data_IF_923047348145
#
_entry.id   IF_923047348145
#
_cell.length_a   1.000
_cell.length_b   1.000
_cell.length_c   1.000
_cell.angle_alpha   90.00
_cell.angle_beta   90.00
_cell.angle_gamma   90.00
#
_symmetry.space_group_name_H-M   'P 1'
#
loop_
_entity.id
_entity.type
_entity.pdbx_description
1 polymer ?
#
# COMPACT_ATOMS: atom_id res chain seq x y z
N UNK A 1 -9.86 -15.51 11.75
CA UNK A 1 -9.55 -14.56 12.50
C UNK A 1 -8.18 -13.36 11.68
N UNK A 2 -8.22 -11.89 11.91
CA UNK A 2 -7.58 -11.28 11.92
C UNK A 2 -6.44 -11.08 12.60
N UNK A 3 -5.40 -10.84 11.76
CA UNK A 3 -3.96 -10.91 12.57
C UNK A 3 -3.41 -9.76 11.62
N UNK A 4 -2.20 -8.42 12.26
CA UNK A 4 -2.12 -7.54 11.86
C UNK A 4 -0.90 -7.36 13.16
N UNK A 5 0.02 -6.74 11.88
CA UNK A 5 1.52 -6.35 12.70
C UNK A 5 1.89 -4.85 12.29
N UNK A 6 2.35 -3.83 12.83
CA UNK A 6 2.54 -2.56 12.33
C UNK A 6 3.74 -2.11 13.31
N UNK A 7 5.49 -1.73 12.61
CA UNK A 7 5.71 -1.08 13.34
C UNK A 7 5.95 0.44 12.91
N UNK A 8 6.30 1.14 13.71
CA UNK A 8 6.60 2.66 13.22
C UNK A 8 7.94 3.38 13.42
N UNK A 9 8.54 3.74 13.10
CA UNK A 9 10.00 4.43 13.00
C UNK A 9 10.13 5.57 13.63
N UNK A 10 10.69 5.43 14.63
CA UNK A 10 11.25 6.81 15.79
C UNK A 10 12.78 7.35 15.14
N UNK A 11 13.19 8.01 13.51
CA UNK A 11 13.84 8.43 13.35
C UNK A 11 13.81 9.40 12.56
N UNK A 12 15.57 10.11 12.41
CA UNK A 12 15.49 11.75 11.45
C UNK A 12 14.74 11.49 10.65
N UNK A 13 13.25 12.37 10.63
CA UNK A 13 12.59 12.30 9.23
C UNK A 13 13.00 13.47 8.25
N UNK A 14 14.09 13.53 8.04
CA UNK A 14 14.66 14.38 7.20
C UNK A 14 15.74 13.46 6.57
N UNK A 15 15.72 14.18 4.97
CA UNK A 15 16.12 13.13 4.00
C UNK A 15 15.69 13.29 2.80
N UNK A 16 16.13 12.62 1.55
CA UNK A 16 15.43 12.12 0.22
C UNK A 16 14.26 11.47 0.25
N UNK A 17 14.96 10.30 1.31
CA UNK A 17 13.68 9.18 1.76
C UNK A 17 13.76 8.26 2.81
N UNK A 18 12.76 8.38 3.18
CA UNK A 18 12.32 7.86 4.85
C UNK A 18 11.28 6.63 5.22
N UNK A 19 11.38 5.89 6.03
CA UNK A 19 10.36 5.05 6.08
C UNK A 19 9.58 5.93 7.24
N UNK A 20 8.23 5.79 7.44
CA UNK A 20 7.41 6.05 8.62
C UNK A 20 7.11 4.94 9.48
N UNK A 21 6.56 3.92 8.58
CA UNK A 21 5.85 2.36 9.37
C UNK A 21 5.81 1.35 8.49
N UNK A 22 5.73 0.68 8.77
CA UNK A 22 5.40 -0.62 7.49
C UNK A 22 4.95 -1.90 8.48
N UNK A 23 4.15 -2.59 8.31
CA UNK A 23 3.69 -3.54 8.57
C UNK A 23 3.10 -4.79 7.65
N UNK A 24 1.82 -5.79 8.31
CA UNK A 24 1.42 -6.96 7.71
C UNK A 24 0.14 -6.65 8.16
N UNK A 25 -1.15 -7.11 7.22
CA UNK A 25 -2.31 -7.37 7.88
C UNK A 25 -2.72 -8.84 7.05
N UNK A 26 -3.40 -9.60 7.58
CA UNK A 26 -3.99 -10.75 7.42
C UNK A 26 -6.11 -10.65 7.80
N UNK A 27 -6.96 -10.00 6.69
CA UNK A 27 -7.74 -9.68 6.99
C UNK A 27 -8.87 -10.66 7.18
N UNK A 28 -9.84 -10.12 7.31
CA UNK A 28 -11.35 -10.66 7.35
C UNK A 28 -12.07 -10.67 6.20
N UNK A 29 -13.10 -11.20 5.97
CA UNK A 29 -14.26 -11.08 4.97
C UNK A 29 -14.56 -9.45 4.71
N UNK A 30 -14.52 -8.34 3.67
CA UNK A 30 -14.84 -7.45 3.95
C UNK A 30 -14.56 -6.54 4.83
N UNK A 31 -13.16 -6.75 5.20
CA UNK A 31 -12.57 -5.89 6.21
C UNK A 31 -11.93 -4.87 5.23
N UNK A 32 -12.42 -3.60 5.75
CA UNK A 32 -12.00 -2.11 4.68
C UNK A 32 -11.77 -0.92 5.53
N UNK A 33 -10.66 -0.66 5.20
CA UNK A 33 -9.91 0.55 5.42
C UNK A 33 -10.79 2.11 4.71
N UNK A 34 -10.99 3.14 5.75
CA UNK A 34 -11.56 4.41 4.76
C UNK A 34 -13.14 4.48 4.60
N UNK A 35 -13.43 5.31 3.44
CA UNK A 35 -12.43 6.44 3.09
C UNK A 35 -11.65 7.34 3.86
N UNK A 36 -10.40 7.50 3.84
CA UNK A 36 -9.46 7.79 4.67
C UNK A 36 -8.51 8.58 4.04
N UNK A 37 -7.54 9.65 4.65
CA UNK A 37 -6.39 10.08 3.83
C UNK A 37 -5.27 10.04 5.56
N UNK A 38 -4.12 9.39 5.38
CA UNK A 38 -2.76 9.52 5.51
C UNK A 38 -1.81 10.87 5.19
N UNK A 39 -0.79 11.30 5.83
CA UNK A 39 -0.17 12.58 5.76
C UNK A 39 1.59 12.09 4.69
N UNK A 40 1.50 11.01 4.25
CA UNK A 40 2.95 10.19 4.03
C UNK A 40 2.04 9.10 2.90
N UNK A 41 3.02 8.82 2.08
CA UNK A 41 2.97 7.99 0.96
C UNK A 41 2.88 6.61 1.85
N UNK A 42 2.04 5.54 0.94
CA UNK A 42 1.35 4.48 1.49
C UNK A 42 1.74 3.37 0.21
N UNK A 43 2.25 2.28 0.18
CA UNK A 43 2.30 0.75 -0.46
C UNK A 43 1.57 -0.41 -0.32
N UNK A 44 0.97 -0.61 -0.60
CA UNK A 44 0.09 -2.25 0.02
C UNK A 44 0.52 -2.57 -1.18
N UNK A 45 0.99 -4.34 -0.57
CA UNK A 45 1.37 -5.29 -1.64
C UNK A 45 0.22 -6.53 -1.38
N UNK A 46 -0.41 -7.19 -2.41
CA UNK A 46 -1.43 -8.46 -1.67
C UNK A 46 -0.44 -9.72 -2.12
N UNK A 47 -0.06 -10.27 -0.62
CA UNK A 47 0.54 -11.32 -0.66
C UNK A 47 -0.36 -12.58 -1.33
N UNK A 48 -1.94 -12.65 -0.78
CA UNK A 48 -2.53 -13.61 -0.52
C UNK A 48 -4.01 -12.76 -0.88
N UNK A 49 -4.99 -14.27 -1.43
CA UNK A 49 -6.54 -13.31 -1.44
C UNK A 49 -6.86 -12.36 -2.67
N UNK A 50 -7.90 -11.32 -2.46
CA UNK A 50 -7.95 -10.29 -3.23
C UNK A 50 -8.78 -9.52 -2.30
N UNK A 51 -8.78 -8.07 -3.24
CA UNK A 51 -10.00 -7.31 -2.63
C UNK A 51 -9.74 -5.99 -3.93
N UNK A 52 -10.66 -4.82 -3.50
CA UNK A 52 -10.64 -3.70 -4.27
C UNK A 52 -9.94 -2.44 -3.55
N UNK A 53 -9.37 -1.64 -4.21
CA UNK A 53 -8.88 -0.32 -4.31
C UNK A 53 -9.86 0.69 -5.11
N UNK A 54 -10.43 1.52 -4.18
CA UNK A 54 -11.35 2.79 -5.06
C UNK A 54 -9.96 3.84 -4.65
N UNK A 55 -10.12 4.95 -5.27
CA UNK A 55 -9.56 5.98 -5.63
C UNK A 55 -10.02 7.09 -6.86
N UNK A 56 -10.31 8.11 -6.54
CA UNK A 56 -10.22 8.95 -7.75
C UNK A 56 -11.89 8.69 -8.57
N UNK A 57 -13.21 7.63 -8.04
CA UNK A 57 -13.81 7.26 -8.55
C UNK A 57 -13.83 5.95 -9.41
N UNK A 58 -12.55 5.52 -9.41
CA UNK A 58 -11.79 3.97 -10.41
C UNK A 58 -12.30 3.11 -9.21
N UNK A 59 -12.24 1.65 -9.43
CA UNK A 59 -12.45 1.30 -8.30
C UNK A 59 -11.25 0.00 -9.58
N UNK A 60 -10.55 -0.51 -8.48
CA UNK A 60 -9.48 -1.93 -8.73
C UNK A 60 -9.81 -2.91 -8.57
N UNK A 61 -9.60 -4.05 -8.92
CA UNK A 61 -9.51 -5.27 -8.69
C UNK A 61 -8.17 -5.70 -8.12
N UNK A 62 -7.63 -5.69 -7.44
CA UNK A 62 -6.26 -6.46 -7.25
C UNK A 62 -6.43 -8.08 -6.32
N UNK A 63 -5.39 -8.78 -6.63
CA UNK A 63 -5.19 -10.07 -5.90
C UNK A 63 -3.79 -10.37 -5.73
N UNK A 64 -3.32 -11.74 -5.66
CA UNK A 64 -1.56 -11.43 -4.84
C UNK A 64 -0.64 -11.33 -6.18
N UNK A 65 0.02 -10.61 -5.54
CA UNK A 65 0.82 -9.90 -6.83
C UNK A 65 0.87 -8.52 -7.24
N UNK A 66 -0.22 -8.47 -6.90
CA UNK A 66 -0.26 -6.70 -7.48
C UNK A 66 -0.55 -5.71 -5.90
N UNK A 67 -0.16 -4.47 -6.51
CA UNK A 67 -0.26 -3.42 -5.02
C UNK A 67 -0.36 -2.63 -5.44
N UNK A 68 -0.77 -1.47 -4.69
CA UNK A 68 -1.48 -0.34 -4.77
C UNK A 68 -0.52 0.92 -4.08
N UNK A 69 -0.69 2.02 -4.72
CA UNK A 69 -0.37 3.98 -4.16
C UNK A 69 -1.19 4.33 -3.43
N UNK A 70 -1.09 5.10 -2.45
CA UNK A 70 -2.10 5.96 -2.09
C UNK A 70 -1.25 6.95 -1.75
N UNK A 71 -1.15 8.57 -2.65
CA UNK A 71 -0.54 9.29 -1.39
C UNK A 71 -0.96 10.00 -0.91
N UNK A 72 0.17 11.19 -0.36
CA UNK A 72 -0.33 11.69 1.25
C UNK A 72 -1.77 12.50 0.70
N UNK A 73 -2.31 12.80 1.83
CA UNK A 73 -3.44 13.47 1.96
C UNK A 73 -4.48 13.39 0.80
N UNK A 74 -4.33 12.03 0.24
CA UNK A 74 -5.25 11.52 -0.75
C UNK A 74 -6.67 10.58 -0.19
N UNK A 75 -7.73 11.05 -0.11
CA UNK A 75 -8.71 9.99 0.26
C UNK A 75 -8.86 8.33 -0.83
N UNK A 76 -8.82 7.69 0.06
CA UNK A 76 -8.75 6.34 -0.57
C UNK A 76 -9.42 5.55 0.40
N UNK A 77 -9.90 4.50 -0.64
CA UNK A 77 -11.09 3.27 0.63
C UNK A 77 -9.86 1.90 -0.47
N UNK A 78 -10.10 0.52 0.16
CA UNK A 78 -9.61 -0.68 0.23
C UNK A 78 -10.58 -1.47 1.20
N UNK A 79 -10.73 -2.77 0.76
CA UNK A 79 -11.98 -3.22 1.00
C UNK A 79 -11.37 -5.04 0.82
N UNK A 80 -11.33 -6.07 1.78
CA UNK A 80 -10.83 -7.42 1.30
C UNK A 80 -12.41 -7.87 0.68
N UNK A 81 -11.83 -8.71 -0.32
CA UNK A 81 -13.13 -9.70 -0.63
C UNK A 81 -14.06 -10.43 0.56
N UNK A 82 -15.23 -10.69 0.01
CA UNK A 82 -15.96 -11.36 0.89
C UNK A 82 -15.96 -12.77 1.29
N UNK A 83 -15.14 -13.30 0.22
CA UNK A 83 -14.80 -15.10 -0.05
C UNK A 83 -13.27 -15.17 0.05
N UNK A 84 -12.80 -14.14 -0.36
CA UNK A 84 -11.36 -14.67 -0.29
C UNK A 84 -10.54 -13.27 -0.12
N UNK A 85 -10.53 -13.27 1.69
CA UNK A 85 -9.95 -11.57 2.01
C UNK A 85 -8.25 -11.97 1.65
N UNK A 86 -7.99 -10.88 1.34
CA UNK A 86 -6.63 -10.50 1.42
C UNK A 86 -5.83 -10.40 2.42
N UNK A 87 -4.21 -10.89 2.66
CA UNK A 87 -3.24 -10.67 3.02
C UNK A 87 -2.16 -9.64 2.23
N UNK A 88 -2.00 -8.71 3.11
CA UNK A 88 -0.96 -7.42 2.75
C UNK A 88 -0.06 -7.28 3.45
N UNK A 89 0.87 -6.62 2.89
CA UNK A 89 1.85 -6.02 3.32
C UNK A 89 1.97 -4.59 2.98
N UNK A 90 2.13 -3.56 3.74
CA UNK A 90 2.23 -2.17 3.40
C UNK A 90 3.49 -1.35 4.34
N UNK A 91 3.68 -0.22 3.64
CA UNK A 91 4.89 0.55 4.22
C UNK A 91 4.51 1.94 3.73
N UNK A 92 4.80 2.85 4.95
CA UNK A 92 4.60 4.67 4.78
C UNK A 92 5.92 4.80 4.85
N UNK A 93 5.85 5.93 3.96
CA UNK A 93 7.32 6.82 3.65
C UNK A 93 6.87 7.80 3.01
N UNK A 94 7.93 8.67 3.63
CA UNK A 94 7.85 9.94 3.22
C UNK A 94 9.71 10.72 2.71
N UNK A 95 9.53 11.55 2.30
CA UNK A 95 11.09 12.30 1.71
C UNK A 95 10.74 13.19 0.69
N UNK A 96 12.09 14.04 0.60
CA UNK A 96 11.98 15.16 0.02
C UNK A 96 12.07 14.35 -1.45
N UNK A 97 12.65 13.28 -2.29
CA UNK A 97 12.65 12.80 -3.35
C UNK A 97 11.59 11.93 -3.40
N UNK A 98 10.56 11.59 -2.54
CA UNK A 98 9.95 10.20 -2.75
C UNK A 98 8.93 10.30 -4.17
N UNK A 99 8.38 11.46 -4.41
CA UNK A 99 7.41 11.61 -5.70
C UNK A 99 8.19 11.56 -6.73
N UNK A 100 9.59 11.53 -7.31
CA UNK A 100 10.93 11.53 -7.99
C UNK A 100 10.90 9.67 -8.06
N UNK A 101 11.33 8.86 -7.26
CA UNK A 101 11.13 7.55 -6.84
C UNK A 101 9.98 6.73 -7.48
N UNK A 102 9.03 7.34 -6.80
CA UNK A 102 7.81 6.81 -7.54
C UNK A 102 7.35 7.02 -9.34
N UNK A 103 7.68 7.97 -9.52
CA UNK A 103 7.76 8.61 -10.91
C UNK A 103 8.71 7.17 -12.01
N UNK A 104 10.04 7.33 -11.78
CA UNK A 104 10.99 6.25 -11.93
C UNK A 104 10.37 5.01 -11.92
N UNK A 105 9.74 4.76 -11.20
CA UNK A 105 8.99 3.61 -10.97
C UNK A 105 7.54 3.41 -11.63
N UNK A 106 7.39 4.45 -12.48
CA UNK A 106 5.86 4.53 -13.16
C UNK A 106 4.68 4.72 -12.00
N UNK A 107 4.80 4.72 -10.88
CA UNK A 107 3.50 4.91 -9.86
C UNK A 107 3.37 6.44 -10.08
N UNK A 108 1.96 6.98 -9.70
CA UNK A 108 1.67 8.18 -9.92
C UNK A 108 0.03 8.01 -9.46
N UNK A 109 -0.58 9.20 -9.03
CA UNK A 109 -1.92 9.25 -8.96
C UNK A 109 -2.84 9.01 -9.98
N UNK A 110 -1.99 8.76 -11.28
CA UNK A 110 -2.71 8.55 -12.74
C UNK A 110 -2.22 6.57 -12.63
N UNK A 111 -1.68 6.72 -12.24
CA UNK A 111 -1.35 4.83 -12.48
C UNK A 111 -0.71 4.46 -11.07
N UNK A 112 -1.98 4.02 -10.04
CA UNK A 112 -1.65 3.89 -9.09
C UNK A 112 -1.09 2.10 -8.66
N UNK A 113 -0.88 1.62 -9.56
CA UNK A 113 -1.25 -0.16 -9.44
C UNK A 113 -0.25 -0.57 -10.45
N UNK A 114 0.43 -1.98 -9.40
CA UNK A 114 1.55 -1.90 -10.06
C UNK A 114 1.22 -3.50 -9.92
N UNK A 115 1.91 -4.32 -10.75
CA UNK A 115 2.13 -6.03 -10.66
C UNK A 115 3.51 -6.36 -10.40
N UNK A 116 3.92 -6.88 -9.16
CA UNK A 116 5.10 -7.95 -8.99
C UNK A 116 5.08 -9.17 -9.17
N UNK A 117 5.81 -10.22 -10.12
CA UNK A 117 4.88 -11.59 -9.66
C UNK A 117 6.32 -12.29 -9.45
N UNK A 118 7.03 -11.22 -8.83
CA UNK A 118 8.80 -11.82 -8.15
C UNK A 118 8.28 -11.19 -6.95
N UNK A 119 7.61 -11.68 -6.02
CA UNK A 119 7.83 -11.11 -4.39
C UNK A 119 8.96 -11.17 -3.88
N UNK A 120 10.31 -11.82 -4.22
CA UNK A 120 11.46 -11.78 -3.73
C UNK A 120 11.90 -10.19 -3.86
N UNK A 121 11.83 -9.93 -5.34
CA UNK A 121 12.09 -8.86 -5.50
C UNK A 121 11.40 -7.27 -4.93
N UNK A 122 10.43 -7.57 -4.14
CA UNK A 122 9.83 -6.58 -3.28
C UNK A 122 10.62 -6.65 -2.14
N UNK A 123 10.86 -7.81 -1.97
CA UNK A 123 11.15 -7.72 0.01
C UNK A 123 13.01 -7.18 0.01
N UNK A 124 12.90 -7.40 -1.35
CA UNK A 124 14.85 -6.98 -1.23
C UNK A 124 14.98 -5.54 -0.78
N UNK A 125 13.66 -5.12 -1.80
CA UNK A 125 13.53 -3.63 -1.72
C UNK A 125 13.10 -2.93 0.09
N UNK A 126 12.52 -3.81 0.69
CA UNK A 126 11.58 -3.64 1.66
C UNK A 126 13.10 -3.60 2.58
#
# INVERSE_FOLDING_TARGET
>A
MEKAFKLDFINDKTGSLYVNCCGCSQTEALHSFGPASKPHYLIHYVLSGKGHFRFHDKEYRLEAGYGFLIQPNELAFYQADAKDPWSYLWVGFAGSRAEEYLHSMGLSDRHPIFSCVKSEVLYSIV
#
